data_IF_676215638664
#
_entry.id   IF_676215638664
#
_cell.length_a   1.000
_cell.length_b   1.000
_cell.length_c   1.000
_cell.angle_alpha   90.00
_cell.angle_beta   90.00
_cell.angle_gamma   90.00
#
_symmetry.space_group_name_H-M   'P 1'
#
loop_
_entity.id
_entity.type
_entity.pdbx_description
1 polymer ?
#
# COMPACT_ATOMS: atom_id res chain seq x y z
N UNK A 1 2.08 -23.37 10.45
CA UNK A 1 1.51 -23.13 9.63
C UNK A 1 1.48 -21.53 9.59
N UNK A 2 2.29 -20.50 8.61
CA UNK A 2 1.90 -19.08 8.84
C UNK A 2 0.64 -18.18 8.73
N UNK A 3 0.01 -17.54 9.78
CA UNK A 3 -0.91 -17.09 9.57
C UNK A 3 -1.47 -16.00 8.64
N UNK A 4 -2.02 -15.54 7.91
CA UNK A 4 -2.15 -13.69 7.49
C UNK A 4 -1.73 -12.74 8.45
N UNK A 5 -2.08 -12.79 9.81
CA UNK A 5 -1.31 -11.54 10.98
C UNK A 5 0.08 -11.47 10.95
N UNK A 6 1.04 -12.83 11.06
CA UNK A 6 1.78 -12.91 10.50
C UNK A 6 3.14 -12.71 9.04
N UNK A 7 2.14 -12.88 8.25
CA UNK A 7 2.12 -12.67 6.33
C UNK A 7 2.50 -11.32 6.32
N UNK A 8 1.66 -10.31 7.12
CA UNK A 8 1.18 -8.99 6.80
C UNK A 8 2.15 -8.36 7.69
N UNK A 9 2.44 -8.82 9.16
CA UNK A 9 3.72 -8.27 9.66
C UNK A 9 5.00 -8.62 9.20
N UNK A 10 5.63 -9.53 8.40
CA UNK A 10 6.42 -9.61 7.19
C UNK A 10 6.57 -8.68 6.08
N UNK A 11 5.89 -8.27 5.89
CA UNK A 11 5.46 -7.54 4.89
C UNK A 11 5.82 -5.71 5.44
N UNK A 12 5.53 -5.50 6.36
CA UNK A 12 5.63 -4.25 6.90
C UNK A 12 6.50 -4.33 7.62
N UNK A 13 7.60 -5.16 8.08
CA UNK A 13 9.26 -5.09 8.54
C UNK A 13 9.33 -5.09 7.14
N UNK A 14 9.35 -5.38 6.15
CA UNK A 14 10.35 -5.18 5.20
C UNK A 14 10.91 -4.45 4.52
N UNK A 15 9.08 -3.87 4.36
CA UNK A 15 9.15 -2.25 4.05
C UNK A 15 9.41 -1.12 4.89
N UNK A 16 10.48 -1.32 5.87
CA UNK A 16 10.72 -0.46 7.14
C UNK A 16 9.93 0.19 8.06
N UNK A 17 8.80 -0.82 7.92
CA UNK A 17 8.16 -0.55 9.52
C UNK A 17 8.63 -1.09 10.51
N UNK A 18 8.61 -0.37 12.16
CA UNK A 18 9.07 -1.18 13.13
C UNK A 18 7.64 -1.18 13.89
N UNK A 19 7.51 -2.66 14.51
CA UNK A 19 6.46 -2.74 15.77
C UNK A 19 6.79 -1.96 16.64
N UNK A 20 6.04 -0.91 17.21
CA UNK A 20 5.84 0.28 18.37
C UNK A 20 5.03 -0.67 19.51
N UNK A 21 4.20 -1.06 19.38
CA UNK A 21 3.22 -1.35 20.47
C UNK A 21 2.83 -2.66 20.12
N UNK A 22 2.13 -3.64 21.36
CA UNK A 22 1.32 -4.79 20.89
C UNK A 22 0.75 -4.14 22.10
N UNK A 23 -1.08 -4.55 21.94
CA UNK A 23 -1.86 -4.46 22.54
C UNK A 23 -2.82 -5.20 22.49
N UNK A 24 -3.52 -6.29 23.49
CA UNK A 24 -5.00 -7.28 22.81
C UNK A 24 -4.83 -7.34 21.68
N UNK A 25 -3.95 -8.41 20.46
CA UNK A 25 -4.40 -8.21 19.58
C UNK A 25 -4.46 -7.46 18.56
N UNK A 26 -3.72 -6.40 18.62
CA UNK A 26 -3.95 -4.82 18.13
C UNK A 26 -2.36 -4.42 18.06
N UNK A 27 -2.00 -4.52 16.88
CA UNK A 27 -0.59 -4.11 16.66
C UNK A 27 -0.19 -2.32 15.91
N UNK A 28 0.55 -1.90 16.64
CA UNK A 28 0.89 -0.52 16.11
C UNK A 28 2.32 -0.50 15.38
N UNK A 29 2.54 -0.42 14.14
CA UNK A 29 3.57 -0.10 13.09
C UNK A 29 3.52 1.08 13.04
N UNK A 30 4.85 1.72 13.18
CA UNK A 30 5.58 3.18 12.43
C UNK A 30 6.88 2.41 11.17
N UNK A 31 6.52 4.10 10.32
CA UNK A 31 7.51 4.25 9.13
C UNK A 31 8.51 4.27 10.20
N UNK A 32 9.79 3.78 9.67
CA UNK A 32 11.30 4.21 10.27
C UNK A 32 11.38 5.50 8.90
N UNK A 33 10.44 6.08 7.91
CA UNK A 33 10.95 6.76 7.49
C UNK A 33 9.84 7.86 7.18
N UNK A 34 9.21 8.90 7.66
CA UNK A 34 8.35 9.73 7.96
C UNK A 34 7.05 9.54 8.78
N UNK A 35 6.05 10.19 8.69
CA UNK A 35 4.99 10.47 10.06
C UNK A 35 3.77 9.32 9.37
N UNK A 36 4.58 7.58 9.53
CA UNK A 36 3.32 7.29 8.72
C UNK A 36 2.74 5.70 9.12
N UNK A 37 1.74 6.04 10.22
CA UNK A 37 1.62 4.72 11.18
C UNK A 37 0.09 3.54 10.58
N UNK A 38 0.53 2.56 11.38
CA UNK A 38 -0.58 1.35 10.69
C UNK A 38 -0.80 0.72 12.11
N UNK A 39 -2.21 0.69 12.76
CA UNK A 39 -2.97 -0.48 13.21
C UNK A 39 -3.38 -1.92 12.42
N UNK A 40 -2.88 -2.56 13.02
CA UNK A 40 -3.18 -3.85 12.34
C UNK A 40 -3.82 -4.48 13.65
N UNK A 41 -5.25 -4.86 13.34
CA UNK A 41 -6.25 -6.10 14.13
C UNK A 41 -6.94 -6.79 13.14
N UNK A 42 -7.03 -8.11 13.96
CA UNK A 42 -8.38 -9.29 13.46
C UNK A 42 -9.12 -9.54 13.94
N UNK A 43 -9.94 -9.29 13.30
CA UNK A 43 -11.18 -10.25 13.60
C UNK A 43 -11.97 -9.70 14.77
N UNK A 44 -12.45 -8.56 14.58
CA UNK A 44 -12.89 -7.36 15.83
C UNK A 44 -13.65 -6.40 15.25
N UNK A 45 -14.94 -6.40 15.99
CA UNK A 45 -15.84 -5.57 16.04
C UNK A 45 -15.38 -3.99 16.53
N UNK A 46 -14.69 -3.44 14.95
CA UNK A 46 -13.70 -2.30 14.90
C UNK A 46 -14.57 -0.98 15.42
N UNK A 47 -16.29 -0.76 14.78
CA UNK A 47 -16.77 0.16 14.76
C UNK A 47 -17.24 0.51 16.01
N UNK A 48 -17.27 -0.88 17.33
CA UNK A 48 -17.56 -0.41 18.43
C UNK A 48 -16.26 0.29 18.94
N UNK A 49 -15.09 -0.46 18.83
CA UNK A 49 -14.46 -0.35 19.62
C UNK A 49 -12.99 1.18 19.12
N UNK A 50 -13.37 1.51 18.21
CA UNK A 50 -12.41 2.33 17.53
C UNK A 50 -12.03 3.63 18.46
N UNK A 51 -12.71 4.22 18.72
CA UNK A 51 -13.25 5.26 19.84
C UNK A 51 -11.93 4.91 21.05
N UNK A 52 -12.09 3.93 21.68
CA UNK A 52 -11.37 3.45 22.66
C UNK A 52 -9.89 2.95 22.23
N UNK A 53 -9.63 2.38 20.95
CA UNK A 53 -8.64 2.04 20.37
C UNK A 53 -7.57 3.13 20.34
N UNK A 54 -8.70 3.77 19.70
CA UNK A 54 -7.63 5.54 19.23
C UNK A 54 -6.82 6.58 20.57
N UNK A 55 -8.29 6.37 21.64
CA UNK A 55 -7.65 7.14 22.60
C UNK A 55 -6.57 6.20 23.45
N UNK A 56 -6.36 4.68 23.31
CA UNK A 56 -5.28 4.50 24.02
C UNK A 56 -3.73 4.54 22.81
N UNK A 57 -4.21 4.70 21.53
CA UNK A 57 -2.82 4.97 20.84
C UNK A 57 -2.32 6.05 21.02
N UNK A 58 -3.44 7.18 21.32
CA UNK A 58 -3.07 8.44 21.61
C UNK A 58 -2.26 8.66 23.16
N UNK A 59 -2.86 8.11 24.30
CA UNK A 59 -1.87 8.23 25.21
C UNK A 59 -0.53 7.87 25.20
N UNK A 60 -0.34 6.35 24.38
CA UNK A 60 1.40 5.84 24.26
C UNK A 60 2.00 6.53 22.93
N UNK A 61 1.18 7.38 22.06
CA UNK A 61 1.41 8.07 21.49
C UNK A 61 2.37 9.90 21.78
N UNK A 62 2.36 9.87 23.12
CA UNK A 62 3.15 11.25 23.54
C UNK A 62 4.66 11.91 23.17
N UNK A 63 5.44 10.15 22.78
CA UNK A 63 6.43 10.46 21.67
C UNK A 63 5.99 10.23 20.34
N UNK A 64 5.06 10.18 19.25
CA UNK A 64 5.28 10.05 18.06
C UNK A 64 4.52 11.54 17.76
N UNK A 65 5.03 12.32 16.86
CA UNK A 65 4.62 13.45 16.19
C UNK A 65 3.16 12.97 15.06
N UNK A 66 2.60 13.99 14.84
CA UNK A 66 1.38 13.73 14.00
C UNK A 66 0.68 12.50 14.00
N UNK A 67 0.80 11.40 14.73
CA UNK A 67 0.27 10.15 14.77
C UNK A 67 -1.38 10.04 14.47
N UNK A 68 -2.02 11.56 15.37
CA UNK A 68 -3.56 11.79 15.31
C UNK A 68 -3.72 11.75 13.74
N UNK A 69 -2.96 12.71 12.64
CA UNK A 69 -3.27 12.58 11.35
C UNK A 69 -2.89 11.92 10.25
N UNK A 70 -1.92 10.94 10.95
CA UNK A 70 -1.76 10.23 9.84
C UNK A 70 -1.40 8.43 10.16
N UNK A 71 -2.49 8.03 11.31
CA UNK A 71 -2.69 6.90 11.16
C UNK A 71 -3.09 5.88 10.23
N UNK A 72 -3.38 4.93 10.16
CA UNK A 72 -4.28 4.21 9.23
C UNK A 72 -4.45 2.84 9.83
N UNK A 73 -5.68 2.25 9.84
CA UNK A 73 -6.25 0.88 10.37
C UNK A 73 -6.33 -0.07 9.41
N UNK A 74 -5.60 -1.43 9.38
CA UNK A 74 -5.62 -2.36 8.78
C UNK A 74 -6.55 -3.21 9.38
N UNK A 75 -7.87 -4.09 9.24
CA UNK A 75 -8.53 -4.89 9.69
C UNK A 75 -8.60 -6.40 8.69
N UNK A 76 -7.98 -7.12 9.75
CA UNK A 76 -8.11 -8.50 8.89
C UNK A 76 -9.34 -9.28 9.28
N UNK A 77 -9.87 -9.45 8.65
CA UNK A 77 -11.47 -10.37 8.50
C UNK A 77 -11.21 -11.81 8.04
N UNK A 78 -11.19 -12.95 8.53
CA UNK A 78 -11.49 -14.50 8.06
C UNK A 78 -13.28 -14.33 7.55
N UNK A 79 -12.87 -14.60 6.52
CA UNK A 79 -14.46 -14.74 6.39
C UNK A 79 -15.22 -16.40 6.57
N UNK A 80 -14.14 -17.30 7.15
CA UNK A 80 -15.06 -18.65 7.36
C UNK A 80 -14.82 -18.57 9.13
N UNK A 81 -14.87 -16.97 9.55
CA UNK A 81 -14.81 -16.51 11.17
C UNK A 81 -16.05 -16.07 11.66
N UNK A 82 -16.37 -15.52 12.76
CA UNK A 82 -17.41 -14.48 13.28
C UNK A 82 -17.76 -13.55 12.82
N UNK A 83 -16.79 -12.97 11.87
CA UNK A 83 -17.26 -11.57 11.31
C UNK A 83 -17.56 -11.23 9.90
N UNK A 84 -17.79 -12.40 9.07
CA UNK A 84 -18.13 -12.60 7.70
C UNK A 84 -19.15 -11.96 6.82
N UNK A 85 -20.11 -11.86 8.14
CA UNK A 85 -21.11 -10.89 7.45
C UNK A 85 -20.87 -9.28 7.58
N UNK A 86 -19.27 -8.61 8.01
CA UNK A 86 -19.03 -7.66 8.49
C UNK A 86 -19.29 -6.12 7.33
N UNK A 87 -19.66 -5.56 7.19
CA UNK A 87 -20.28 -4.48 5.63
C UNK A 87 -18.33 -4.07 5.84
N UNK A 88 -17.93 -4.21 4.63
CA UNK A 88 -16.36 -3.54 4.42
C UNK A 88 -16.82 -2.51 4.23
N UNK A 89 -17.43 -2.01 3.35
CA UNK A 89 -18.00 -0.87 2.75
C UNK A 89 -18.10 -0.07 3.74
N UNK A 90 -19.20 -0.09 4.31
CA UNK A 90 -19.51 0.67 6.07
C UNK A 90 -18.39 1.15 6.86
N UNK A 91 -17.20 -0.12 7.13
CA UNK A 91 -16.58 0.22 7.74
C UNK A 91 -15.14 1.10 6.88
N UNK A 92 -14.88 1.05 5.58
CA UNK A 92 -13.88 1.37 5.31
C UNK A 92 -14.38 2.98 4.69
N UNK A 93 -15.84 3.37 4.88
CA UNK A 93 -16.62 4.84 4.38
C UNK A 93 -16.42 5.61 6.24
N UNK A 94 -16.52 4.72 6.72
CA UNK A 94 -16.61 5.16 8.56
C UNK A 94 -14.95 6.04 8.23
N UNK A 95 -15.28 7.47 8.00
CA UNK A 95 -13.91 8.33 8.51
C UNK A 95 -13.52 8.99 10.22
N UNK A 96 -14.32 8.35 10.94
CA UNK A 96 -13.85 8.38 12.11
C UNK A 96 -12.75 7.99 12.85
N UNK A 97 -11.95 8.76 13.11
CA UNK A 97 -10.68 8.56 14.29
C UNK A 97 -9.99 7.74 13.47
N UNK A 98 -9.70 6.58 11.97
CA UNK A 98 -8.52 6.49 11.42
C UNK A 98 -9.15 6.39 9.70
N UNK A 99 -8.50 5.98 8.94
CA UNK A 99 -8.51 5.78 8.06
C UNK A 99 -8.48 4.23 8.09
N UNK A 100 -9.26 3.28 7.17
CA UNK A 100 -9.77 2.18 7.22
C UNK A 100 -9.68 1.71 6.17
N UNK A 101 -8.84 0.54 6.22
CA UNK A 101 -8.64 -0.67 5.39
C UNK A 101 -8.63 -2.41 5.61
N UNK A 102 -9.56 -2.66 4.86
CA UNK A 102 -10.31 -4.07 5.34
C UNK A 102 -10.08 -5.01 4.28
N UNK A 103 -9.04 -5.94 5.04
CA UNK A 103 -8.07 -6.86 4.32
C UNK A 103 -9.14 -8.50 4.87
N UNK A 104 -9.94 -8.89 3.77
CA UNK A 104 -10.89 -10.25 3.64
C UNK A 104 -9.90 -11.15 3.09
N UNK A 105 -9.89 -12.46 4.12
CA UNK A 105 -9.17 -13.90 3.30
C UNK A 105 -9.85 -15.07 3.89
N UNK A 106 -9.48 -16.08 3.42
CA UNK A 106 -9.75 -17.38 3.84
C UNK A 106 -8.31 -18.14 4.33
N UNK A 107 -8.54 -19.36 5.11
CA UNK A 107 -7.60 -20.14 5.36
C UNK A 107 -6.63 -20.68 4.32
N UNK A 108 -7.65 -21.05 3.63
CA UNK A 108 -7.12 -22.27 2.40
C UNK A 108 -6.27 -20.79 1.60
N UNK A 109 -7.08 -19.52 1.09
CA UNK A 109 -6.10 -18.59 0.28
C UNK A 109 -4.83 -18.16 0.77
N UNK A 110 -4.63 -17.76 2.22
CA UNK A 110 -3.65 -17.74 2.79
C UNK A 110 -2.57 -19.06 2.61
N UNK A 111 -3.17 -20.32 2.93
CA UNK A 111 -2.02 -21.31 2.78
C UNK A 111 -1.52 -21.36 1.67
N UNK A 112 -2.29 -21.26 0.52
CA UNK A 112 -2.10 -21.27 -0.92
C UNK A 112 -1.40 -20.34 -0.88
N UNK A 113 -1.37 -19.05 -0.71
CA UNK A 113 -0.68 -17.92 -0.85
C UNK A 113 1.26 -18.10 -0.70
N UNK A 114 1.05 -18.82 0.71
CA UNK A 114 2.16 -19.11 1.24
C UNK A 114 3.08 -20.27 0.93
N UNK A 115 1.88 -20.78 -0.42
CA UNK A 115 3.09 -22.19 -0.87
C UNK A 115 3.27 -21.35 -1.80
N UNK A 116 2.64 -20.41 -2.65
CA UNK A 116 3.43 -19.65 -3.95
C UNK A 116 4.14 -19.05 -4.09
N UNK A 117 4.53 -18.61 -2.77
CA UNK A 117 5.71 -17.65 -2.13
C UNK A 117 6.65 -18.23 -1.94
N UNK A 118 6.78 -19.89 -1.41
CA UNK A 118 7.70 -20.78 -1.18
C UNK A 118 8.57 -21.27 -2.52
N UNK A 119 7.10 -22.07 -3.21
CA UNK A 119 7.21 -22.99 -4.44
C UNK A 119 8.12 -21.97 -5.71
N UNK A 120 7.72 -20.36 -5.79
CA UNK A 120 9.03 -19.34 -6.38
C UNK A 120 9.94 -18.66 -5.76
N UNK A 121 10.36 -19.36 -4.37
CA UNK A 121 11.53 -19.38 -4.61
C UNK A 121 11.72 -17.42 -3.90
N UNK A 122 10.34 -16.59 -4.03
CA UNK A 122 10.08 -15.24 -3.72
C UNK A 122 10.17 -14.99 -2.73
N UNK A 123 10.88 -13.88 -2.05
CA UNK A 123 10.77 -13.38 0.18
C UNK A 123 9.85 -12.34 -0.38
N UNK A 124 9.18 -12.01 -1.34
CA UNK A 124 7.97 -10.61 -0.99
C UNK A 124 6.73 -10.88 -1.76
N UNK A 125 5.21 -10.28 -1.32
CA UNK A 125 4.30 -10.08 -2.41
C UNK A 125 4.93 -9.15 -3.46
N UNK A 126 5.63 -7.95 -3.43
CA UNK A 126 5.99 -7.62 -4.18
C UNK A 126 6.48 -8.28 -5.48
N UNK A 127 7.43 -8.74 -5.44
CA UNK A 127 8.15 -9.96 -6.40
C UNK A 127 6.93 -10.72 -7.46
N UNK A 128 6.32 -11.27 -5.84
CA UNK A 128 5.11 -12.55 -6.77
C UNK A 128 4.04 -11.70 -7.52
N UNK A 129 3.55 -10.49 -7.29
CA UNK A 129 2.88 -9.39 -7.93
C UNK A 129 3.29 -9.43 -9.84
N UNK A 130 4.75 -9.35 -9.70
CA UNK A 130 5.18 -8.74 -10.74
C UNK A 130 4.77 -10.25 -11.94
N UNK A 131 4.91 -11.39 -11.11
CA UNK A 131 5.25 -13.22 -12.02
C UNK A 131 4.07 -12.93 -13.29
N UNK A 132 4.31 -13.15 -14.48
CA UNK A 132 4.12 -13.59 -15.55
C UNK A 132 2.66 -14.36 -15.20
N UNK A 133 2.83 -15.28 -14.31
CA UNK A 133 1.62 -16.57 -14.16
C UNK A 133 0.87 -15.50 -13.48
N UNK A 134 1.02 -14.80 -12.27
CA UNK A 134 -0.35 -14.06 -12.42
C UNK A 134 -0.65 -12.70 -12.12
N UNK A 135 -0.09 -12.17 -13.48
CA UNK A 135 -0.66 -11.62 -14.26
C UNK A 135 -1.44 -11.89 -15.26
N UNK A 136 -0.74 -12.93 -15.97
CA UNK A 136 -1.99 -13.61 -16.85
C UNK A 136 -3.32 -14.59 -16.31
N UNK A 137 -3.25 -15.00 -14.82
CA UNK A 137 -4.34 -14.90 -14.60
C UNK A 137 -5.14 -14.42 -14.52
N UNK A 138 -4.99 -13.14 -14.02
CA UNK A 138 -6.29 -11.89 -14.04
C UNK A 138 -6.84 -11.79 -15.37
N UNK A 139 -6.01 -11.54 -15.54
CA UNK A 139 -5.67 -10.99 -17.84
C UNK A 139 -6.74 -12.01 -18.74
N UNK A 140 -6.71 -12.71 -18.72
CA UNK A 140 -7.34 -14.26 -19.33
C UNK A 140 -8.47 -14.30 -18.76
N UNK A 141 -9.29 -13.47 -17.86
CA UNK A 141 -11.09 -13.36 -17.82
C UNK A 141 -11.14 -14.97 -17.01
N UNK A 142 -10.61 -16.04 -17.18
CA UNK A 142 -10.72 -17.23 -16.18
C UNK A 142 -10.50 -16.44 -14.65
N UNK A 143 -11.65 -17.24 -13.99
CA UNK A 143 -11.95 -17.14 -12.34
C UNK A 143 -10.52 -16.83 -11.53
N UNK A 144 -10.06 -15.95 -11.22
CA UNK A 144 -8.82 -16.03 -10.76
C UNK A 144 -8.45 -16.97 -9.19
N UNK A 145 -7.59 -17.73 -8.81
CA UNK A 145 -7.40 -18.30 -7.98
C UNK A 145 -7.27 -17.77 -6.75
N UNK A 146 -8.21 -18.42 -5.59
CA UNK A 146 -8.25 -17.76 -4.55
C UNK A 146 -6.96 -16.85 -3.81
N UNK A 147 -5.83 -17.67 -4.15
CA UNK A 147 -4.65 -16.89 -3.64
C UNK A 147 -4.18 -15.71 -4.50
N UNK A 148 -4.52 -15.81 -5.63
CA UNK A 148 -3.67 -14.59 -6.56
C UNK A 148 -4.79 -13.06 -6.14
N UNK A 149 -5.89 -12.95 -6.15
CA UNK A 149 -7.23 -12.33 -5.45
C UNK A 149 -6.79 -12.00 -4.23
N UNK A 150 -6.06 -12.93 -3.19
CA UNK A 150 -5.72 -12.53 -2.34
C UNK A 150 -4.44 -11.43 -2.34
N UNK A 151 -3.70 -11.97 -2.97
CA UNK A 151 -2.50 -11.09 -3.40
C UNK A 151 -2.57 -10.05 -4.09
N UNK A 152 -3.50 -9.61 -4.91
CA UNK A 152 -3.68 -8.36 -5.54
C UNK A 152 -4.41 -7.77 -4.27
N UNK A 153 -5.32 -8.43 -3.69
CA UNK A 153 -6.25 -7.41 -2.47
C UNK A 153 -5.09 -6.87 -1.60
N UNK A 154 -3.97 -7.52 -1.21
CA UNK A 154 -3.41 -7.29 -0.39
C UNK A 154 -1.97 -6.06 -0.63
N UNK A 155 -1.95 -6.35 -1.71
CA UNK A 155 -0.71 -4.74 -2.75
C UNK A 155 -1.72 -3.62 -2.91
N UNK A 156 -3.40 -3.72 -2.87
CA UNK A 156 -4.25 -2.98 -3.03
C UNK A 156 -4.08 -1.82 -1.71
N UNK A 157 -4.33 -2.82 -0.91
CA UNK A 157 -4.55 -2.19 0.45
C UNK A 157 -3.83 -1.53 1.22
N UNK A 158 -2.18 -1.87 0.67
CA UNK A 158 -1.14 -1.33 1.51
C UNK A 158 -0.18 -0.81 0.61
N UNK A 159 -0.21 0.28 -0.39
CA UNK A 159 0.08 1.54 -0.62
C UNK A 159 1.74 1.34 -1.19
N UNK A 160 2.40 0.98 0.20
CA UNK A 160 3.42 1.31 0.18
C UNK A 160 4.62 -0.43 -0.01
N UNK A 161 3.47 -0.96 -0.54
CA UNK A 161 4.12 -2.43 -1.37
C UNK A 161 4.26 -1.96 -2.92
N UNK A 162 5.59 -1.61 -3.55
CA UNK A 162 6.04 -1.01 -4.74
C UNK A 162 5.51 -2.09 -5.49
N UNK A 163 5.01 -1.61 -6.60
CA UNK A 163 4.69 -2.59 -7.96
C UNK A 163 5.56 -1.56 -9.02
N UNK A 164 6.55 -2.23 -8.56
CA UNK A 164 7.71 -1.93 -9.36
C UNK A 164 7.80 -2.85 -10.28
N UNK A 165 7.52 -3.16 -11.69
CA UNK A 165 8.21 -3.55 -12.59
C UNK A 165 9.70 -3.29 -12.89
N UNK A 166 10.74 -4.17 -12.94
CA UNK A 166 11.93 -4.16 -13.39
C UNK A 166 11.80 -3.82 -15.25
N UNK A 167 10.62 -3.15 -15.60
CA UNK A 167 11.01 -2.74 -17.16
C UNK A 167 12.53 -1.49 -16.35
N UNK A 168 13.24 -1.77 -16.95
CA UNK A 168 14.75 -0.92 -17.02
C UNK A 168 13.87 0.46 -17.23
N UNK A 169 14.34 1.52 -16.32
CA UNK A 169 13.82 3.04 -16.43
C UNK A 169 13.87 2.95 -17.82
N UNK A 170 12.96 2.93 -18.49
CA UNK A 170 12.89 3.63 -19.45
C UNK A 170 12.88 5.26 -19.26
N UNK A 171 13.81 5.77 -19.71
CA UNK A 171 13.82 7.44 -19.52
C UNK A 171 12.57 7.80 -20.40
N UNK A 172 11.92 8.53 -19.61
CA UNK A 172 10.82 9.16 -20.07
C UNK A 172 10.76 9.00 -22.27
N UNK A 173 12.19 9.35 -22.22
CA UNK A 173 12.65 9.98 -23.75
C UNK A 173 12.40 8.53 -24.50
N UNK A 174 12.35 7.72 -23.98
CA UNK A 174 11.88 6.46 -24.50
C UNK A 174 10.18 6.03 -25.01
N UNK A 175 9.56 7.63 -24.36
CA UNK A 175 8.36 6.89 -24.77
C UNK A 175 7.89 8.22 -25.99
N UNK A 176 7.88 7.10 -27.10
CA UNK A 176 7.32 7.52 -28.25
C UNK A 176 5.99 8.65 -28.03
N UNK A 177 6.68 9.90 -28.21
CA UNK A 177 5.43 11.32 -28.47
C UNK A 177 4.97 11.33 -30.04
N UNK A 178 3.97 11.32 -29.79
CA UNK A 178 2.94 10.96 -30.85
C UNK A 178 3.00 12.26 -31.76
N UNK A 179 3.73 13.57 -31.47
CA UNK A 179 3.69 14.81 -32.30
C UNK A 179 5.35 15.17 -31.94
N UNK A 180 5.67 15.87 -32.69
CA UNK A 180 6.86 16.65 -32.44
C UNK A 180 6.89 17.39 -31.31
N UNK A 181 6.04 18.11 -31.37
CA UNK A 181 5.66 19.72 -30.41
C UNK A 181 5.49 18.70 -28.80
N UNK A 182 4.74 17.78 -28.84
CA UNK A 182 5.08 17.20 -27.52
C UNK A 182 5.99 16.25 -27.20
N UNK A 183 7.34 15.92 -28.06
CA UNK A 183 8.68 16.32 -27.69
C UNK A 183 9.57 17.23 -27.20
N UNK A 184 8.90 17.76 -27.76
CA UNK A 184 9.61 19.99 -27.60
C UNK A 184 9.31 20.17 -25.86
N UNK A 185 7.69 19.92 -26.30
CA UNK A 185 7.88 20.52 -24.60
C UNK A 185 8.53 19.59 -23.77
N UNK A 186 8.12 18.56 -23.64
CA UNK A 186 8.84 17.36 -22.76
C UNK A 186 10.39 17.64 -22.39
N UNK A 187 11.06 17.80 -23.74
CA UNK A 187 12.80 18.09 -23.51
C UNK A 187 12.90 19.87 -23.06
N UNK A 188 12.04 20.51 -23.21
CA UNK A 188 11.80 21.71 -22.41
C UNK A 188 11.55 21.92 -21.16
N UNK A 189 10.14 20.65 -20.41
CA UNK A 189 10.61 20.79 -19.09
C UNK A 189 11.37 19.93 -18.22
N UNK A 190 12.32 19.38 -19.06
CA UNK A 190 13.69 18.53 -18.24
C UNK A 190 14.66 19.54 -18.04
N UNK A 191 14.44 20.70 -19.19
CA UNK A 191 15.89 21.44 -18.89
C UNK A 191 15.36 22.56 -18.25
N UNK A 192 13.95 22.84 -17.98
CA UNK A 192 13.70 24.21 -16.76
C UNK A 192 13.98 24.04 -15.53
N UNK A 193 14.23 25.46 -15.09
CA UNK A 193 15.01 25.27 -13.58
C UNK A 193 13.95 24.56 -12.57
N UNK A 194 14.50 24.74 -11.37
CA UNK A 194 13.34 23.95 -10.44
C UNK A 194 13.61 25.18 -9.34
N UNK A 195 13.89 25.80 -9.27
CA UNK A 195 14.15 27.11 -8.79
C UNK A 195 12.98 28.56 -8.92
N UNK A 196 12.55 28.72 -8.30
CA UNK A 196 11.20 29.45 -8.53
C UNK A 196 12.16 31.19 -9.53
N UNK A 197 12.96 31.43 -8.74
CA UNK A 197 13.72 33.02 -9.42
C UNK A 197 14.37 32.47 -10.53
N UNK A 198 14.64 31.30 -10.66
CA UNK A 198 15.55 30.73 -12.27
C UNK A 198 14.24 30.50 -13.40
N UNK A 199 13.32 29.99 -13.34
CA UNK A 199 12.31 29.81 -13.68
C UNK A 199 11.83 30.82 -14.07
N UNK A 200 11.93 31.94 -13.15
CA UNK A 200 11.46 33.68 -14.01
C UNK A 200 12.33 34.02 -15.14
N UNK A 201 13.75 33.79 -14.74
CA UNK A 201 14.55 34.34 -15.48
C UNK A 201 14.66 33.77 -16.91
N UNK A 202 14.05 32.55 -16.68
CA UNK A 202 14.05 31.58 -17.87
C UNK A 202 12.95 31.53 -18.76
N UNK A 203 11.81 31.85 -18.15
CA UNK A 203 10.49 32.31 -18.98
C UNK A 203 10.88 33.71 -19.70
N UNK A 204 11.83 34.63 -18.89
CA UNK A 204 12.26 35.92 -19.74
C UNK A 204 12.81 36.20 -20.02
N UNK A 205 13.67 34.67 -20.61
CA UNK A 205 14.81 34.69 -21.62
C UNK A 205 14.07 34.28 -23.08
N UNK A 206 12.90 33.38 -22.75
CA UNK A 206 11.94 33.37 -24.25
C UNK A 206 11.43 34.27 -24.60
N UNK A 207 10.53 34.97 -23.85
CA UNK A 207 9.94 36.08 -24.11
C UNK A 207 10.85 37.27 -25.17
N UNK A 208 12.20 37.28 -24.99
CA UNK A 208 12.65 38.18 -25.38
C UNK A 208 13.18 37.63 -26.91
N UNK A 209 12.96 36.79 -27.41
CA UNK A 209 13.93 36.39 -28.51
C UNK A 209 12.55 36.07 -29.60
N UNK A 210 10.98 36.14 -29.50
CA UNK A 210 10.02 36.85 -30.41
C UNK A 210 9.96 38.21 -30.50
#
# INVERSE_FOLDING_TARGET
MKTMLELICTEFEQWGYTLRKEMEGVLLYASNVGYDYWVICSNIDIITIQKRLFDQIKEFSGELDFIEKNITLLLLIDNDGDYRDLDTIKVENNKSYFKKFVLRYTSDSVTNLIKLLEDKGVGSIANLLLSEQCFNSIKNGSRPMSEVLLLYSIAHKLPFIPIISETKERSVVDLHFSSPELYELFEWVEKAPTEEHEIINYLNQLTINE
#
